data_IF_830913754846
#
_entry.id   IF_830913754846
#
_cell.length_a   1.000
_cell.length_b   1.000
_cell.length_c   1.000
_cell.angle_alpha   90.00
_cell.angle_beta   90.00
_cell.angle_gamma   90.00
#
_symmetry.space_group_name_H-M   'P 1'
#
loop_
_entity.id
_entity.type
_entity.pdbx_description
1 polymer ?
#
# COMPACT_ATOMS: atom_id res chain seq x y z
N UNK A 1 -12.65 -3.14 -4.62
CA UNK A 1 -11.51 -1.92 -4.13
C UNK A 1 -10.10 -1.98 -4.32
N UNK A 2 -9.52 -3.79 -3.33
CA UNK A 2 -8.44 -4.56 -3.44
C UNK A 2 -8.13 -4.22 -4.93
N UNK A 3 -8.70 -5.05 -5.84
CA UNK A 3 -7.97 -5.80 -7.16
C UNK A 3 -7.55 -4.25 -8.11
N UNK A 4 -8.63 -3.16 -7.91
CA UNK A 4 -8.17 -1.96 -8.73
C UNK A 4 -6.31 -1.37 -8.13
N UNK A 5 -6.76 -1.67 -7.11
CA UNK A 5 -5.06 -0.51 -6.35
C UNK A 5 -4.26 -1.86 -6.82
N UNK A 6 -4.67 -3.13 -6.71
CA UNK A 6 -3.62 -3.76 -7.15
C UNK A 6 -2.85 -3.70 -8.81
N UNK A 7 -4.18 -3.41 -9.42
CA UNK A 7 -3.88 -2.97 -10.56
C UNK A 7 -3.26 -1.55 -11.18
N UNK A 8 -3.61 -0.39 -9.75
CA UNK A 8 -2.47 0.39 -10.29
C UNK A 8 -1.06 0.12 -9.86
N UNK A 9 -0.46 -0.72 -8.61
CA UNK A 9 0.39 -1.31 -8.82
C UNK A 9 0.84 -2.27 -9.89
N UNK A 10 0.34 -2.13 -11.13
CA UNK A 10 0.89 -3.50 -11.64
C UNK A 10 1.18 -4.79 -11.36
N UNK A 11 0.20 -4.97 -10.66
CA UNK A 11 -0.11 -6.16 -9.91
C UNK A 11 -1.19 -7.02 -10.50
N UNK A 12 -1.07 -8.03 -11.45
CA UNK A 12 -2.16 -8.92 -11.87
C UNK A 12 -2.24 -10.30 -10.74
N UNK A 13 -2.99 -10.08 -10.36
CA UNK A 13 -3.68 -11.39 -9.45
C UNK A 13 -5.06 -11.82 -9.55
N UNK A 14 -5.20 -12.88 -9.60
CA UNK A 14 -6.41 -13.68 -9.55
C UNK A 14 -7.57 -13.26 -8.23
N UNK A 15 -9.02 -13.59 -8.90
CA UNK A 15 -9.80 -12.90 -7.19
C UNK A 15 -9.30 -14.03 -6.25
N UNK A 16 -9.73 -15.22 -6.49
CA UNK A 16 -9.18 -16.23 -5.20
C UNK A 16 -7.83 -15.99 -4.33
N UNK A 17 -6.77 -15.15 -5.24
CA UNK A 17 -5.75 -15.28 -5.04
C UNK A 17 -5.61 -13.59 -3.91
N UNK A 18 -6.34 -13.40 -4.07
CA UNK A 18 -6.46 -11.83 -3.78
C UNK A 18 -7.71 -11.90 -2.02
N UNK A 19 -8.51 -12.66 -2.15
CA UNK A 19 -9.17 -13.12 -1.38
C UNK A 19 -8.39 -13.93 0.06
N UNK A 20 -7.54 -15.27 -1.05
CA UNK A 20 -6.57 -16.21 0.20
C UNK A 20 -5.79 -14.78 1.05
N UNK A 21 -5.22 -13.75 -0.05
CA UNK A 21 -4.25 -13.08 1.23
C UNK A 21 -5.23 -12.14 1.82
N UNK A 22 -5.77 -11.67 1.63
CA UNK A 22 -7.40 -11.02 2.49
C UNK A 22 -7.41 -11.75 3.56
N UNK A 23 -8.35 -12.90 3.69
CA UNK A 23 -7.88 -14.10 4.60
C UNK A 23 -7.12 -14.18 5.57
N UNK A 24 -5.87 -14.38 5.02
CA UNK A 24 -5.47 -14.94 5.74
C UNK A 24 -4.22 -13.23 6.64
N UNK A 25 -4.66 -11.92 5.72
CA UNK A 25 -4.03 -11.12 6.46
C UNK A 25 -4.78 -10.64 7.87
N UNK A 26 -6.29 -10.72 7.50
CA UNK A 26 -7.21 -10.79 8.89
C UNK A 26 -7.17 -11.60 10.01
N UNK A 27 -6.89 -12.75 9.66
CA UNK A 27 -6.51 -13.80 11.02
C UNK A 27 -5.26 -13.57 11.74
N UNK A 28 -4.25 -12.60 10.78
CA UNK A 28 -3.12 -12.50 11.72
C UNK A 28 -3.42 -10.76 12.25
N UNK A 29 -3.94 -10.36 11.93
CA UNK A 29 -4.35 -8.97 11.86
C UNK A 29 -5.19 -8.48 13.64
N UNK A 30 -6.79 -9.53 12.99
CA UNK A 30 -7.97 -8.74 13.98
C UNK A 30 -7.51 -10.47 14.93
N UNK A 31 -7.19 -9.94 16.17
CA UNK A 31 -7.16 -10.90 17.13
C UNK A 31 -8.47 -10.84 17.76
N UNK A 32 -9.65 -10.52 17.73
CA UNK A 32 -10.36 -10.33 18.82
C UNK A 32 -11.45 -11.18 17.71
N UNK A 33 -11.46 -11.29 16.75
CA UNK A 33 -11.93 -12.14 15.66
C UNK A 33 -13.96 -11.56 15.27
N UNK A 34 -13.70 -10.07 15.50
CA UNK A 34 -14.88 -9.44 14.99
C UNK A 34 -14.99 -9.60 13.49
N UNK A 35 -14.02 -9.60 13.02
CA UNK A 35 -13.64 -9.45 11.16
C UNK A 35 -13.58 -7.77 11.15
N UNK A 36 -13.18 -7.23 11.81
CA UNK A 36 -12.35 -5.72 11.70
C UNK A 36 -11.32 -5.71 12.33
N UNK A 37 -10.72 -4.60 12.15
CA UNK A 37 -9.36 -4.29 12.66
C UNK A 37 -9.69 -3.00 13.35
N UNK A 38 -8.96 -3.31 14.80
CA UNK A 38 -8.98 -1.58 15.53
C UNK A 38 -7.82 -0.91 15.27
N UNK A 39 -7.62 0.24 15.86
CA UNK A 39 -6.33 0.66 15.52
C UNK A 39 -5.48 0.50 16.92
N UNK A 40 -5.62 -0.37 17.84
CA UNK A 40 -4.50 -1.02 18.71
C UNK A 40 -4.06 -2.06 17.91
N UNK A 41 -4.83 -3.30 17.44
CA UNK A 41 -4.88 -4.71 16.61
C UNK A 41 -3.44 -4.13 15.21
N UNK A 42 -4.48 -3.12 14.61
CA UNK A 42 -3.65 -2.33 13.52
C UNK A 42 -1.64 -1.81 13.59
N UNK A 43 -2.25 -1.31 14.67
CA UNK A 43 -1.05 -1.12 15.39
C UNK A 43 0.32 -2.22 16.27
N UNK A 44 -0.78 -2.80 17.12
CA UNK A 44 -0.08 -4.19 17.20
C UNK A 44 0.43 -5.20 15.78
N UNK A 45 -0.14 -5.12 15.14
CA UNK A 45 0.13 -5.52 13.30
C UNK A 45 1.40 -5.16 12.73
N UNK A 46 1.23 -3.67 12.56
CA UNK A 46 2.26 -2.92 11.68
C UNK A 46 3.61 -2.72 12.56
N UNK A 47 3.83 -2.99 13.98
CA UNK A 47 4.60 -3.17 14.78
C UNK A 47 5.47 -4.28 14.42
N UNK A 48 5.10 -5.55 14.06
CA UNK A 48 5.74 -6.45 13.78
C UNK A 48 5.82 -6.49 12.64
N UNK A 49 5.43 -5.80 11.75
CA UNK A 49 5.93 -5.96 10.22
C UNK A 49 6.48 -4.33 9.97
N UNK A 50 7.29 -3.54 10.34
CA UNK A 50 7.91 -2.11 10.15
C UNK A 50 7.37 -1.99 8.62
N UNK A 51 8.20 -3.12 7.40
CA UNK A 51 7.76 -2.91 6.17
C UNK A 51 6.44 -2.36 5.62
N UNK A 52 5.42 -2.65 6.43
CA UNK A 52 4.02 -1.98 6.29
C UNK A 52 4.21 -0.47 5.90
N UNK A 53 5.16 0.03 6.83
CA UNK A 53 5.16 1.18 7.25
C UNK A 53 6.10 1.79 6.33
N UNK A 54 6.79 1.32 5.30
CA UNK A 54 7.33 1.86 4.42
C UNK A 54 6.89 3.03 3.70
N UNK A 55 6.11 2.65 3.26
CA UNK A 55 5.38 4.05 2.42
C UNK A 55 4.33 5.15 2.90
N UNK A 56 4.93 5.05 4.40
CA UNK A 56 4.64 5.98 5.69
C UNK A 56 5.93 7.18 5.78
N UNK A 57 7.34 6.60 5.08
CA UNK A 57 8.12 7.00 5.61
C UNK A 57 9.00 7.87 4.09
N UNK A 58 8.84 9.11 3.63
CA UNK A 58 9.51 9.94 3.00
C UNK A 58 11.12 10.18 3.10
N UNK A 59 11.56 9.40 2.60
CA UNK A 59 13.62 9.70 3.13
C UNK A 59 13.42 11.06 2.54
N UNK A 60 13.40 11.61 1.42
CA UNK A 60 13.80 12.69 1.26
C UNK A 60 13.75 14.12 1.59
N UNK A 61 12.05 14.10 3.02
CA UNK A 61 11.96 15.25 3.11
C UNK A 61 13.09 15.38 4.38
N UNK A 62 14.24 14.35 5.15
CA UNK A 62 15.16 14.91 5.43
C UNK A 62 16.63 15.13 4.98
N UNK A 63 16.34 15.51 3.96
CA UNK A 63 17.27 16.37 3.03
C UNK A 63 17.21 17.65 2.29
N UNK A 64 15.26 18.15 2.45
CA UNK A 64 14.99 18.92 2.03
C UNK A 64 15.53 20.67 1.61
N UNK A 65 16.16 20.91 2.80
CA UNK A 65 16.90 21.58 3.14
C UNK A 65 18.34 21.89 2.43
N UNK A 66 18.56 21.09 1.94
CA UNK A 66 20.21 20.71 1.30
C UNK A 66 19.88 20.44 -0.37
N UNK A 67 19.19 19.38 -0.41
CA UNK A 67 18.66 18.95 -1.48
C UNK A 67 17.39 19.26 -2.03
N UNK A 68 16.55 19.53 -3.38
CA UNK A 68 15.48 19.65 -3.56
C UNK A 68 14.85 18.17 -4.92
N UNK A 69 14.30 17.58 -4.81
CA UNK A 69 13.80 16.27 -5.83
C UNK A 69 13.10 17.14 -6.70
N UNK A 70 14.09 16.14 -7.99
CA UNK A 70 12.88 17.11 -9.63
C UNK A 70 12.12 16.17 -9.77
N UNK A 71 10.97 16.53 -9.53
CA UNK A 71 9.64 16.18 -10.28
C UNK A 71 9.69 16.11 -11.58
N UNK A 72 9.25 15.50 -12.34
CA UNK A 72 9.46 15.65 -13.82
C UNK A 72 8.00 14.97 -14.50
N UNK A 73 6.64 15.80 -14.13
CA UNK A 73 5.42 15.25 -14.35
C UNK A 73 5.18 14.82 -16.06
N UNK A 74 5.38 13.53 -16.02
CA UNK A 74 5.24 12.77 -16.94
C UNK A 74 3.72 12.40 -16.85
N UNK A 75 2.77 13.05 -17.70
CA UNK A 75 1.46 13.35 -18.59
C UNK A 75 1.25 12.19 -19.35
N UNK A 76 0.78 11.21 -18.67
CA UNK A 76 0.21 10.35 -19.81
C UNK A 76 -1.02 10.97 -20.89
N UNK A 77 -0.62 11.95 -21.18
CA UNK A 77 -1.37 12.84 -22.23
C UNK A 77 -0.73 12.95 -23.94
N UNK A 78 -0.87 11.72 -24.87
CA UNK A 78 -0.40 11.61 -25.73
C UNK A 78 -0.06 10.14 -26.06
N UNK A 79 -0.28 9.47 -27.15
CA UNK A 79 -1.27 9.82 -28.32
C UNK A 79 -2.26 8.56 -28.90
N UNK A 80 -3.53 8.99 -28.49
CA UNK A 80 -4.56 8.46 -29.44
C UNK A 80 -4.22 9.37 -30.57
N UNK A 81 -3.36 8.81 -31.56
CA UNK A 81 -3.60 8.98 -32.79
C UNK A 81 -4.91 7.94 -33.77
N UNK A 82 -5.75 8.76 -34.19
CA UNK A 82 -6.55 7.75 -35.14
C UNK A 82 -6.17 6.58 -36.03
#
# INVERSE_FOLDING_TARGET
MVLAILHESDLFLSEEAVEQIVDQTFKQADLNGDGKIDPDEWKMFASKNLALLKNMTLPYLKDITIVFPRFVLNSQVGEEEL
#
